data_IF_683659182171
#
_entry.id   IF_683659182171
#
_cell.length_a   1.000
_cell.length_b   1.000
_cell.length_c   1.000
_cell.angle_alpha   90.00
_cell.angle_beta   90.00
_cell.angle_gamma   90.00
#
_symmetry.space_group_name_H-M   'P 1'
#
loop_
_entity.id
_entity.type
_entity.pdbx_description
1 polymer ?
#
# COMPACT_ATOMS: atom_id res chain seq x y z
N UNK A 1 62.51 -61.83 12.45
CA UNK A 1 62.36 -63.71 11.96
C UNK A 1 61.02 -64.00 10.81
N UNK A 2 60.74 -64.12 10.18
CA UNK A 2 61.68 -64.81 8.93
C UNK A 2 60.74 -64.08 7.34
N UNK A 3 61.55 -63.75 6.15
CA UNK A 3 61.47 -64.14 5.01
C UNK A 3 60.20 -64.99 4.68
N UNK A 4 59.20 -65.27 3.24
CA UNK A 4 59.84 -64.45 2.20
C UNK A 4 58.70 -64.98 1.39
N UNK A 5 58.29 -64.15 0.35
CA UNK A 5 57.47 -64.43 -0.77
C UNK A 5 57.09 -63.55 -1.59
N UNK A 6 57.34 -63.06 -2.66
CA UNK A 6 57.12 -62.43 -4.02
C UNK A 6 56.70 -63.49 -4.87
N UNK A 7 55.85 -63.79 -5.63
CA UNK A 7 55.05 -64.07 -6.84
C UNK A 7 54.24 -63.46 -7.56
N UNK A 8 55.04 -62.63 -8.48
CA UNK A 8 54.26 -61.83 -9.96
C UNK A 8 53.24 -63.04 -10.58
N UNK A 9 53.00 -62.56 -11.90
CA UNK A 9 52.23 -61.45 -12.23
C UNK A 9 51.10 -61.87 -13.49
N UNK A 10 50.26 -60.60 -13.65
CA UNK A 10 49.39 -60.42 -15.18
C UNK A 10 48.74 -58.97 -15.27
N UNK A 11 49.46 -58.56 -16.11
CA UNK A 11 49.18 -56.98 -16.66
C UNK A 11 47.54 -58.04 -17.26
N UNK A 12 46.63 -56.77 -16.98
CA UNK A 12 45.40 -56.45 -17.99
C UNK A 12 45.09 -54.92 -18.00
N UNK A 13 45.34 -54.17 -19.05
CA UNK A 13 45.39 -52.96 -19.36
C UNK A 13 43.84 -52.72 -20.02
N UNK A 14 43.34 -51.95 -19.58
CA UNK A 14 42.24 -50.98 -20.14
C UNK A 14 42.09 -49.68 -19.99
N UNK A 15 42.56 -49.31 -21.32
CA UNK A 15 43.03 -47.77 -21.52
C UNK A 15 41.57 -47.26 -21.32
N UNK A 16 40.63 -46.26 -20.40
CA UNK A 16 40.14 -45.39 -20.52
C UNK A 16 40.68 -43.95 -21.38
N UNK A 17 40.62 -43.52 -22.81
CA UNK A 17 40.78 -42.76 -23.45
C UNK A 17 40.14 -41.38 -22.86
N UNK A 18 40.07 -40.68 -22.03
CA UNK A 18 38.73 -39.13 -21.60
C UNK A 18 39.63 -38.31 -22.85
N UNK A 19 39.11 -38.06 -23.78
CA UNK A 19 39.68 -36.78 -24.76
C UNK A 19 38.42 -35.62 -24.40
N UNK A 20 40.02 -35.00 -23.79
CA UNK A 20 39.58 -33.25 -23.41
C UNK A 20 38.99 -32.74 -24.22
N UNK A 21 37.28 -32.79 -24.61
CA UNK A 21 37.16 -31.50 -25.92
C UNK A 21 37.37 -30.28 -24.98
N UNK A 22 37.92 -29.49 -25.45
CA UNK A 22 38.33 -27.83 -25.14
C UNK A 22 37.25 -27.26 -25.96
N UNK A 23 36.16 -26.50 -25.30
CA UNK A 23 35.13 -25.86 -25.68
C UNK A 23 35.50 -24.35 -25.75
N UNK A 24 36.29 -24.00 -27.14
CA UNK A 24 36.76 -22.27 -27.07
C UNK A 24 35.27 -21.62 -27.12
N UNK A 25 34.98 -21.09 -25.83
CA UNK A 25 34.07 -20.09 -25.81
C UNK A 25 34.57 -18.64 -26.35
N UNK A 26 33.53 -18.92 -27.51
CA UNK A 26 33.94 -17.15 -27.66
C UNK A 26 32.79 -16.25 -27.65
N UNK A 27 33.59 -15.12 -26.27
CA UNK A 27 32.51 -14.25 -25.70
C UNK A 27 31.90 -13.77 -27.24
N UNK A 28 30.81 -13.75 -27.20
CA UNK A 28 29.89 -12.89 -28.21
C UNK A 28 29.37 -11.75 -27.27
N UNK A 29 30.23 -10.59 -27.63
CA UNK A 29 29.61 -9.08 -27.64
C UNK A 29 28.05 -9.24 -28.49
N UNK A 30 27.54 -9.13 -27.64
CA UNK A 30 26.30 -8.17 -27.71
C UNK A 30 25.53 -7.13 -27.76
N UNK A 31 26.18 -6.99 -29.10
CA UNK A 31 26.00 -5.40 -30.15
C UNK A 31 24.71 -4.61 -29.60
N UNK A 32 24.53 -4.03 -28.31
CA UNK A 32 23.84 -3.22 -28.02
C UNK A 32 23.46 -1.85 -28.79
N UNK A 33 23.00 -2.06 -29.92
CA UNK A 33 22.27 -1.16 -30.83
C UNK A 33 21.39 -0.75 -30.14
N UNK A 34 21.72 0.93 -29.31
CA UNK A 34 21.01 1.85 -28.72
C UNK A 34 19.77 2.23 -29.49
N UNK A 35 18.94 1.66 -29.92
CA UNK A 35 17.86 2.25 -30.45
C UNK A 35 17.26 3.75 -29.74
N UNK A 36 18.04 4.93 -30.02
CA UNK A 36 17.40 5.96 -29.60
C UNK A 36 15.90 6.63 -30.29
N UNK A 37 15.32 5.28 -29.81
CA UNK A 37 13.58 5.39 -30.25
C UNK A 37 13.25 6.43 -28.71
N UNK A 38 12.76 7.45 -29.06
CA UNK A 38 12.31 8.42 -27.77
C UNK A 38 11.25 7.30 -27.54
N UNK A 39 10.93 7.26 -26.14
CA UNK A 39 9.76 6.42 -25.55
C UNK A 39 8.76 7.95 -25.54
N UNK A 40 8.41 7.86 -26.02
CA UNK A 40 7.05 9.23 -25.69
C UNK A 40 6.14 8.53 -24.40
N UNK A 41 6.64 9.03 -23.30
CA UNK A 41 5.98 8.60 -22.15
C UNK A 41 4.93 9.37 -22.09
N UNK A 42 3.52 8.08 -22.17
CA UNK A 42 2.42 9.08 -22.00
C UNK A 42 2.15 8.91 -20.12
N UNK A 43 1.66 10.29 -20.09
CA UNK A 43 1.54 10.66 -18.72
C UNK A 43 0.12 9.77 -18.74
N UNK A 44 -0.69 9.05 -18.18
CA UNK A 44 -2.23 8.59 -18.51
C UNK A 44 -2.89 8.65 -16.59
N UNK A 45 -2.04 8.82 -15.85
CA UNK A 45 -3.12 9.50 -14.35
C UNK A 45 -1.94 10.08 -13.80
N UNK A 46 -3.06 10.72 -12.92
CA UNK A 46 -2.45 11.72 -11.59
C UNK A 46 -3.08 11.09 -9.81
N UNK A 47 -2.31 11.32 -9.45
CA UNK A 47 -2.85 11.41 -7.99
C UNK A 47 -2.95 12.85 -7.29
N UNK A 48 -3.60 12.69 -6.75
CA UNK A 48 -3.67 14.27 -5.85
C UNK A 48 -4.37 14.10 -3.97
N UNK A 49 -3.90 14.72 -3.45
CA UNK A 49 -4.32 15.27 -2.47
C UNK A 49 -3.84 16.07 -1.27
N UNK A 50 -4.61 16.71 -0.42
CA UNK A 50 -3.80 17.51 0.59
C UNK A 50 -2.35 17.28 1.01
N UNK A 51 -1.77 18.59 0.81
CA UNK A 51 -2.27 20.30 0.60
C UNK A 51 -1.96 20.50 -0.79
N UNK A 52 -2.19 19.91 -1.76
CA UNK A 52 -2.11 20.09 -3.28
C UNK A 52 -2.94 21.18 -3.99
N UNK A 53 -3.96 21.43 -2.86
CA UNK A 53 -4.63 22.11 -3.13
C UNK A 53 -4.74 23.92 -2.66
N UNK A 54 -3.40 24.31 -2.68
CA UNK A 54 -2.78 25.71 -1.89
C UNK A 54 -3.81 26.62 -2.69
N UNK A 55 -4.67 27.80 -2.04
CA UNK A 55 -4.83 29.06 -2.41
C UNK A 55 -4.48 30.22 -2.54
N UNK A 56 -3.54 29.57 -3.40
CA UNK A 56 -2.70 31.52 -3.99
C UNK A 56 -3.06 31.37 -4.91
N UNK A 57 -4.26 32.62 -5.11
CA UNK A 57 -4.87 32.88 -6.72
C UNK A 57 -5.69 34.07 -5.86
N UNK A 58 -5.29 35.18 -5.45
CA UNK A 58 -6.20 36.29 -4.79
C UNK A 58 -6.92 37.22 -5.66
N UNK A 59 -8.05 37.15 -5.82
CA UNK A 59 -9.13 37.93 -6.57
C UNK A 59 -10.85 37.82 -6.44
N UNK A 60 -11.01 36.77 -5.54
CA UNK A 60 -12.50 36.76 -5.84
C UNK A 60 -13.57 36.37 -6.68
N UNK A 61 -12.84 35.39 -7.50
CA UNK A 61 -13.60 34.39 -8.44
C UNK A 61 -14.22 33.10 -8.37
N UNK A 62 -14.91 32.75 -8.08
CA UNK A 62 -15.29 32.01 -8.29
C UNK A 62 -14.85 30.05 -8.48
N UNK A 63 -15.11 29.32 -7.99
CA UNK A 63 -14.37 28.00 -7.20
C UNK A 63 -14.27 26.61 -8.39
N UNK A 64 -13.23 27.45 -9.36
CA UNK A 64 -13.37 26.92 -10.36
C UNK A 64 -11.58 26.16 -10.87
N UNK A 65 -11.08 26.40 -9.20
CA UNK A 65 -9.19 26.00 -9.55
C UNK A 65 -9.33 25.37 -7.58
N UNK A 66 -8.80 24.41 -8.01
CA UNK A 66 -7.72 23.63 -6.67
C UNK A 66 -6.87 25.14 -6.19
N UNK A 67 -7.44 26.16 -5.80
CA UNK A 67 -6.49 26.80 -5.33
C UNK A 67 -5.47 27.70 -5.84
N UNK A 68 -5.53 27.80 -7.26
CA UNK A 68 -4.48 28.37 -7.88
C UNK A 68 -3.74 27.73 -8.77
N UNK A 69 -3.80 26.20 -8.36
CA UNK A 69 -2.69 25.27 -8.60
C UNK A 69 -3.74 24.72 -9.77
N UNK A 70 -3.28 24.47 -10.90
CA UNK A 70 -3.53 24.14 -12.49
C UNK A 70 -3.65 22.55 -12.55
N UNK A 71 -4.54 22.42 -11.66
CA UNK A 71 -4.98 20.49 -11.99
C UNK A 71 -4.55 19.65 -12.38
N UNK A 72 -3.71 18.93 -12.63
CA UNK A 72 -3.26 18.26 -14.03
C UNK A 72 -4.48 17.99 -14.92
N UNK A 73 -4.82 18.65 -16.23
CA UNK A 73 -5.49 18.62 -17.27
C UNK A 73 -5.19 17.47 -17.98
N UNK A 74 -4.38 16.99 -18.09
CA UNK A 74 -3.53 15.60 -19.15
C UNK A 74 -3.58 14.73 -18.61
N UNK A 75 -4.39 14.68 -17.83
CA UNK A 75 -4.68 13.02 -17.23
C UNK A 75 -5.97 12.19 -17.59
N UNK A 76 -5.77 11.36 -17.44
CA UNK A 76 -6.90 10.55 -18.45
C UNK A 76 -7.63 9.82 -16.76
N UNK A 77 -7.02 9.89 -15.44
CA UNK A 77 -7.80 9.18 -14.61
C UNK A 77 -6.99 9.64 -13.28
N UNK A 78 -8.16 10.03 -12.39
CA UNK A 78 -7.49 10.44 -10.59
C UNK A 78 -7.61 9.67 -9.81
N UNK A 79 -6.19 9.45 -8.71
CA UNK A 79 -6.56 8.95 -7.80
C UNK A 79 -6.40 9.93 -6.82
N UNK A 80 -7.63 9.98 -6.01
CA UNK A 80 -7.42 10.84 -4.67
C UNK A 80 -7.46 10.34 -3.76
N UNK A 81 -6.28 11.30 -2.57
CA UNK A 81 -6.11 10.59 -1.45
C UNK A 81 -7.36 11.12 -0.66
N UNK A 82 -8.18 10.30 0.24
CA UNK A 82 -9.03 10.46 1.22
C UNK A 82 -8.65 11.44 2.36
N UNK A 83 -7.60 10.88 2.67
CA UNK A 83 -6.78 11.46 4.01
C UNK A 83 -6.26 13.31 3.80
N UNK A 84 -5.86 13.77 4.84
CA UNK A 84 -5.14 15.02 5.00
C UNK A 84 -3.43 14.92 5.34
N UNK A 85 -3.16 13.97 4.66
CA UNK A 85 -1.45 13.47 5.34
C UNK A 85 -1.58 12.21 6.46
N UNK A 86 -2.11 12.10 6.75
CA UNK A 86 -2.11 11.07 8.17
C UNK A 86 -3.13 10.50 8.14
N UNK A 87 -3.52 8.73 8.36
CA UNK A 87 -4.73 8.13 8.61
C UNK A 87 -5.69 8.49 9.36
N UNK A 88 -5.07 9.79 10.44
CA UNK A 88 -6.48 10.42 11.27
C UNK A 88 -7.17 11.57 10.84
N UNK A 89 -6.31 11.66 10.12
CA UNK A 89 -6.39 13.72 9.27
C UNK A 89 -7.87 13.54 8.25
N UNK A 90 -8.78 13.94 7.55
CA UNK A 90 -9.67 13.89 6.65
C UNK A 90 -8.68 14.70 5.44
N UNK A 91 -8.97 14.60 4.69
CA UNK A 91 -8.86 15.43 3.14
C UNK A 91 -9.31 16.68 3.14
N UNK A 92 -9.40 18.11 3.58
CA UNK A 92 -10.07 18.96 3.43
C UNK A 92 -10.34 19.76 2.00
N UNK A 93 -9.86 18.80 0.75
CA UNK A 93 -9.62 19.32 -0.70
C UNK A 93 -10.46 18.28 -1.51
N UNK A 94 -11.28 17.03 -0.52
CA UNK A 94 -11.59 15.82 -1.32
C UNK A 94 -12.79 15.98 -2.02
N UNK A 95 -13.47 17.02 -1.51
CA UNK A 95 -14.38 17.51 -2.56
C UNK A 95 -14.50 18.06 -4.07
N UNK A 96 -13.74 18.80 -3.81
CA UNK A 96 -13.25 19.57 -5.11
C UNK A 96 -11.85 18.64 -5.60
N UNK A 97 -11.37 17.70 -5.48
CA UNK A 97 -10.52 16.97 -6.25
C UNK A 97 -11.43 15.64 -7.21
N UNK A 98 -12.47 15.30 -6.19
CA UNK A 98 -13.19 14.70 -6.82
C UNK A 98 -14.35 14.87 -8.23
N UNK A 99 -14.78 15.90 -7.74
CA UNK A 99 -14.98 16.54 -9.15
C UNK A 99 -14.18 16.64 -10.71
N UNK A 100 -12.81 16.94 -9.90
CA UNK A 100 -11.84 17.37 -11.08
C UNK A 100 -11.92 16.01 -11.45
N UNK A 101 -11.87 14.64 -10.50
CA UNK A 101 -11.03 13.40 -11.27
C UNK A 101 -12.35 12.83 -12.15
N UNK A 102 -13.54 12.76 -11.03
CA UNK A 102 -14.58 12.62 -12.30
C UNK A 102 -15.15 13.39 -13.86
N UNK A 103 -14.21 14.59 -13.76
CA UNK A 103 -14.15 15.57 -15.26
C UNK A 103 -13.65 14.79 -16.17
N UNK A 104 -12.11 13.65 -15.88
CA UNK A 104 -11.47 13.28 -16.69
C UNK A 104 -12.12 12.13 -17.25
N UNK A 105 -11.49 12.45 -18.57
CA UNK A 105 -11.80 11.12 -19.77
C UNK A 105 -12.23 9.61 -19.15
N UNK A 106 -11.47 9.04 -18.42
CA UNK A 106 -11.32 8.23 -18.43
C UNK A 106 -10.33 7.05 -19.65
N UNK A 107 -10.57 5.54 -19.32
CA UNK A 107 -10.12 4.84 -19.96
C UNK A 107 -10.96 3.05 -19.94
N UNK A 108 -11.51 2.43 -20.63
CA UNK A 108 -11.97 1.02 -20.85
C UNK A 108 -11.93 0.28 -19.48
N UNK A 109 -10.42 0.28 -19.19
CA UNK A 109 -10.06 -0.75 -17.94
C UNK A 109 -9.65 0.46 -17.13
N UNK A 110 -9.79 1.62 -16.66
CA UNK A 110 -9.43 2.53 -15.50
C UNK A 110 -11.02 3.57 -15.10
N UNK A 111 -10.68 3.49 -14.01
CA UNK A 111 -12.08 4.04 -13.23
C UNK A 111 -11.45 5.67 -13.40
N UNK A 112 -12.11 6.39 -13.52
CA UNK A 112 -11.55 8.24 -14.24
C UNK A 112 -10.99 8.51 -12.73
N UNK A 113 -12.59 7.98 -11.83
CA UNK A 113 -12.07 8.65 -10.18
C UNK A 113 -11.49 7.05 -9.86
N UNK A 114 -10.85 7.43 -8.38
CA UNK A 114 -10.30 6.27 -8.03
C UNK A 114 -9.85 6.51 -6.15
N UNK A 115 -9.91 6.07 -5.31
CA UNK A 115 -9.38 6.79 -4.12
C UNK A 115 -7.92 6.19 -3.68
N UNK A 116 -7.24 7.01 -2.88
CA UNK A 116 -6.33 6.26 -1.49
C UNK A 116 -6.43 6.36 -0.28
N UNK A 117 -6.13 6.09 0.47
CA UNK A 117 -6.62 6.28 2.18
C UNK A 117 -4.83 5.68 2.45
N UNK A 118 -4.64 6.71 3.17
CA UNK A 118 -3.40 6.80 4.19
C UNK A 118 -3.71 5.40 5.11
N UNK A 119 -2.67 4.79 5.32
CA UNK A 119 -2.29 3.47 6.56
C UNK A 119 -2.01 4.13 7.61
N UNK A 120 -2.24 3.37 8.64
CA UNK A 120 -1.35 3.35 10.11
C UNK A 120 -1.60 2.14 10.95
N UNK A 121 -1.09 2.19 12.32
CA UNK A 121 -0.82 1.60 13.60
C UNK A 121 -0.71 1.72 14.82
N UNK A 122 -1.27 3.12 15.10
CA UNK A 122 -1.03 3.70 16.27
C UNK A 122 -0.50 2.80 17.55
N UNK A 123 -0.94 1.41 17.46
CA UNK A 123 -1.01 0.90 18.74
C UNK A 123 0.01 0.85 19.86
N UNK A 124 0.71 0.92 19.72
CA UNK A 124 2.17 1.04 20.35
C UNK A 124 2.54 2.31 20.70
N UNK A 125 2.21 3.59 20.63
CA UNK A 125 1.56 4.69 20.80
C UNK A 125 0.76 5.80 21.58
N UNK A 126 -0.03 4.97 21.97
CA UNK A 126 -1.60 5.61 22.48
C UNK A 126 -1.91 6.51 23.11
N UNK A 127 -0.42 6.82 24.04
CA UNK A 127 -0.32 7.63 25.35
C UNK A 127 0.60 8.81 24.71
N UNK A 128 1.74 8.17 23.97
CA UNK A 128 2.95 9.53 23.46
C UNK A 128 2.25 10.45 22.60
N UNK A 129 1.16 9.67 21.64
CA UNK A 129 0.50 10.55 20.67
C UNK A 129 -0.92 10.61 21.11
N UNK A 130 -1.67 10.98 22.05
CA UNK A 130 -2.66 11.12 22.10
C UNK A 130 -3.70 10.86 21.62
N UNK A 131 -3.97 9.17 21.00
CA UNK A 131 -4.74 8.62 20.21
C UNK A 131 -5.98 8.07 19.89
N UNK A 132 -6.60 9.30 19.80
CA UNK A 132 -7.97 9.29 20.34
C UNK A 132 -9.18 8.59 19.30
N UNK A 133 -8.32 7.66 18.11
CA UNK A 133 -9.11 6.61 16.96
C UNK A 133 -9.05 5.46 17.59
N UNK A 134 -7.66 4.91 18.38
CA UNK A 134 -7.94 3.53 19.02
C UNK A 134 -9.25 3.19 19.59
N UNK A 135 -9.51 2.03 18.96
CA UNK A 135 -11.12 1.12 19.57
C UNK A 135 -10.63 1.18 21.16
N UNK A 136 -11.91 2.08 21.79
CA UNK A 136 -11.90 1.78 23.24
C UNK A 136 -13.05 0.84 23.41
N UNK A 137 -13.76 0.15 22.91
CA UNK A 137 -14.74 -0.36 23.30
C UNK A 137 -14.31 -1.67 23.22
N UNK A 138 -15.88 -2.66 22.26
CA UNK A 138 -15.10 -4.28 22.29
C UNK A 138 -15.23 -4.38 20.66
N UNK A 139 -14.29 -4.94 20.26
CA UNK A 139 -14.39 -5.29 18.50
C UNK A 139 -14.97 -6.78 18.31
N UNK A 140 -15.65 -6.69 17.90
CA UNK A 140 -16.76 -7.71 16.81
C UNK A 140 -15.83 -9.22 16.73
N UNK A 141 -16.48 -9.89 16.64
CA UNK A 141 -15.54 -11.13 16.33
C UNK A 141 -14.68 -10.88 14.91
N UNK A 142 -13.59 -11.52 15.05
CA UNK A 142 -12.73 -11.12 14.08
C UNK A 142 -11.71 -12.20 14.14
N UNK A 143 -10.82 -12.41 12.91
CA UNK A 143 -10.15 -13.30 12.71
C UNK A 143 -9.04 -13.44 14.15
N UNK A 144 -8.87 -12.24 14.71
CA UNK A 144 -7.78 -12.51 15.89
C UNK A 144 -8.09 -12.93 17.49
N UNK A 145 -9.35 -12.71 17.24
CA UNK A 145 -10.09 -12.71 19.06
C UNK A 145 -9.08 -14.01 19.66
N UNK A 146 -8.90 -13.49 20.85
CA UNK A 146 -8.26 -14.77 21.81
C UNK A 146 -9.50 -16.22 22.14
N UNK A 147 -10.54 -15.94 21.96
CA UNK A 147 -11.87 -16.73 22.01
C UNK A 147 -11.76 -16.72 20.90
N UNK A 148 -11.95 -17.69 19.72
CA UNK A 148 -13.11 -17.84 18.35
C UNK A 148 -14.55 -17.59 18.95
N UNK A 149 -15.08 -16.95 18.40
CA UNK A 149 -16.36 -16.25 17.97
C UNK A 149 -16.94 -15.74 19.06
N UNK A 150 -16.22 -14.89 20.43
CA UNK A 150 -16.63 -13.95 21.07
C UNK A 150 -15.55 -12.96 21.19
N UNK A 151 -16.62 -11.69 21.32
CA UNK A 151 -16.16 -10.11 20.79
C UNK A 151 -14.83 -10.01 21.94
N UNK A 152 -13.76 -9.25 21.41
CA UNK A 152 -12.87 -8.99 22.61
C UNK A 152 -13.10 -7.82 22.85
N UNK A 153 -12.72 -7.34 24.21
CA UNK A 153 -11.99 -5.76 25.03
C UNK A 153 -10.99 -5.22 24.43
N UNK A 154 -10.77 -4.05 23.28
CA UNK A 154 -10.03 -3.06 22.98
C UNK A 154 -9.49 -2.26 24.50
N UNK A 155 -9.94 -2.32 25.43
CA UNK A 155 -9.17 -1.45 26.98
C UNK A 155 -9.13 -2.62 27.94
N UNK A 156 -8.48 -2.24 28.79
CA UNK A 156 -7.65 -2.81 30.25
C UNK A 156 -9.05 -2.46 30.99
N UNK A 157 -8.24 -2.62 32.24
CA UNK A 157 -9.98 -2.82 33.35
C UNK A 157 -9.79 -1.36 33.63
N UNK A 158 -8.52 -0.49 33.33
CA UNK A 158 -8.35 1.16 33.73
C UNK A 158 -9.07 2.07 32.51
N UNK A 159 -8.85 1.39 31.50
CA UNK A 159 -9.59 2.04 30.14
C UNK A 159 -8.79 2.40 28.94
N UNK A 160 -7.73 1.77 28.81
CA UNK A 160 -6.50 2.06 28.30
C UNK A 160 -6.48 1.14 27.28
N UNK A 161 -5.76 1.40 25.93
CA UNK A 161 -6.43 0.44 24.41
C UNK A 161 -5.38 -0.40 24.73
N UNK A 162 -5.83 -1.46 24.29
CA UNK A 162 -4.92 -2.80 24.35
C UNK A 162 -4.33 -3.22 22.87
N UNK A 163 -2.99 -3.08 22.69
CA UNK A 163 -2.31 -3.74 21.79
C UNK A 163 -1.92 -4.55 21.36
N UNK A 164 -3.08 -5.33 20.57
CA UNK A 164 -3.47 -6.42 20.22
C UNK A 164 -3.14 -6.98 18.66
N UNK A 165 -3.58 -8.01 18.02
CA UNK A 165 -3.94 -8.26 17.21
C UNK A 165 -5.58 -7.94 16.51
N UNK A 166 -6.12 -8.06 17.60
CA UNK A 166 -7.79 -8.46 17.05
C UNK A 166 -7.87 -7.02 17.21
N UNK A 167 -7.21 -5.86 18.01
CA UNK A 167 -7.35 -4.37 18.23
C UNK A 167 -6.92 -3.56 17.08
N UNK A 168 -5.91 -4.42 16.33
CA UNK A 168 -5.14 -3.35 15.51
C UNK A 168 -6.09 -3.72 14.10
N UNK A 169 -6.69 -4.92 13.68
CA UNK A 169 -7.60 -5.12 12.79
C UNK A 169 -8.88 -4.77 13.18
N UNK A 170 -9.43 -4.26 14.38
CA UNK A 170 -10.51 -3.51 14.45
C UNK A 170 -10.48 -1.99 13.83
N UNK A 171 -8.82 -1.66 14.71
CA UNK A 171 -8.79 -0.23 14.38
C UNK A 171 -8.81 -0.33 12.80
N UNK A 172 -7.51 -1.30 12.21
CA UNK A 172 -8.23 -0.98 10.61
C UNK A 172 -9.78 -1.04 9.78
N UNK A 173 -10.60 -1.85 10.32
CA UNK A 173 -11.81 -2.00 9.83
C UNK A 173 -12.54 -0.30 10.10
N UNK A 174 -12.11 0.23 11.56
CA UNK A 174 -12.97 1.02 11.65
C UNK A 174 -12.72 2.32 10.51
N UNK A 175 -10.65 2.14 9.93
CA UNK A 175 -10.57 3.80 9.12
C UNK A 175 -10.79 3.15 7.92
N UNK A 176 -11.03 1.93 7.50
CA UNK A 176 -11.69 1.34 5.94
C UNK A 176 -13.13 2.54 6.49
N UNK A 177 -14.02 1.82 7.09
CA UNK A 177 -15.34 2.63 7.73
C UNK A 177 -15.63 4.31 7.51
N UNK A 178 -14.35 4.65 8.34
CA UNK A 178 -14.37 6.36 7.86
C UNK A 178 -14.02 7.21 6.78
N UNK A 179 -13.01 6.14 6.12
CA UNK A 179 -12.69 6.76 5.06
C UNK A 179 -13.61 6.60 4.01
N UNK A 180 -14.77 5.64 3.65
CA UNK A 180 -15.76 5.37 3.07
C UNK A 180 -17.10 6.39 3.56
N UNK A 181 -17.56 6.70 4.77
CA UNK A 181 -18.01 7.90 5.07
C UNK A 181 -17.64 9.20 4.73
N UNK A 182 -16.03 9.83 4.94
CA UNK A 182 -15.62 10.46 4.44
C UNK A 182 -15.60 10.63 2.63
N UNK A 183 -15.45 9.81 2.20
CA UNK A 183 -15.86 9.70 0.23
C UNK A 183 -17.42 10.17 0.67
N UNK A 184 -18.41 9.29 0.85
CA UNK A 184 -19.85 9.45 0.60
C UNK A 184 -20.42 11.13 1.00
N UNK A 185 -19.79 11.74 2.22
CA UNK A 185 -19.93 12.89 2.65
C UNK A 185 -19.47 13.95 1.37
N UNK A 186 -18.43 13.59 0.95
CA UNK A 186 -17.25 14.58 -0.20
C UNK A 186 -17.96 14.26 -1.96
N UNK A 187 -19.01 13.00 -1.67
CA UNK A 187 -19.64 12.60 -3.28
C UNK A 187 -20.90 14.40 -3.53
N UNK A 188 -21.18 13.94 -2.26
CA UNK A 188 -22.91 14.42 -2.05
C UNK A 188 -22.43 16.41 -1.96
N UNK A 189 -21.32 16.49 -1.58
CA UNK A 189 -21.07 18.29 -1.46
C UNK A 189 -20.90 18.51 -2.66
N UNK A 190 -19.92 17.23 -3.38
CA UNK A 190 -19.25 17.14 -4.55
C UNK A 190 -19.89 17.48 -6.18
N UNK A 191 -21.71 16.92 -6.36
CA UNK A 191 -22.23 16.75 -6.94
C UNK A 191 -21.89 15.28 -7.88
N UNK A 192 -21.24 14.56 -6.64
CA UNK A 192 -20.44 13.09 -7.98
C UNK A 192 -21.18 12.04 -7.13
N UNK A 193 -22.13 11.00 -8.16
CA UNK A 193 -22.49 9.84 -7.49
C UNK A 193 -21.67 9.00 -7.31
N UNK A 194 -20.84 8.35 -6.18
CA UNK A 194 -19.87 7.68 -6.24
C UNK A 194 -20.63 6.64 -4.94
N UNK A 195 -20.43 5.75 -5.23
CA UNK A 195 -20.20 4.21 -4.33
C UNK A 195 -18.51 4.14 -3.71
N UNK A 196 -18.39 3.97 -2.53
CA UNK A 196 -17.16 3.55 -2.24
C UNK A 196 -16.99 2.07 -2.47
N UNK A 197 -18.07 1.13 -2.43
CA UNK A 197 -17.79 -0.17 -2.67
C UNK A 197 -17.71 -0.54 -4.00
N UNK A 198 -17.99 0.45 -5.08
CA UNK A 198 -17.77 0.30 -6.37
C UNK A 198 -16.58 1.23 -6.68
N UNK A 199 -15.87 1.73 -6.60
CA UNK A 199 -14.61 2.19 -6.57
C UNK A 199 -13.43 1.47 -5.92
N UNK A 200 -12.66 1.52 -7.04
CA UNK A 200 -11.12 1.24 -6.55
C UNK A 200 -10.28 1.99 -5.38
N UNK A 201 -9.99 1.34 -4.60
CA UNK A 201 -9.16 2.25 -3.18
C UNK A 201 -7.78 1.58 -3.01
N UNK A 202 -7.07 2.02 -2.93
CA UNK A 202 -5.60 1.88 -2.80
C UNK A 202 -5.58 2.03 -1.40
N UNK A 203 -5.10 1.60 -0.51
CA UNK A 203 -3.89 1.75 0.82
C UNK A 203 -2.67 1.72 0.90
N UNK A 204 -2.62 3.21 0.89
CA UNK A 204 -1.48 3.83 1.04
C UNK A 204 -0.60 3.75 2.06
N UNK A 205 0.64 2.98 2.01
CA UNK A 205 1.92 2.53 3.55
C UNK A 205 2.86 3.33 3.01
N UNK A 206 3.01 4.21 3.89
CA UNK A 206 3.78 5.38 4.01
C UNK A 206 4.78 5.08 5.54
N UNK A 207 6.29 5.19 5.01
CA UNK A 207 7.01 4.86 6.34
C UNK A 207 7.20 6.27 7.31
N UNK A 208 5.89 7.31 6.95
CA UNK A 208 6.25 8.50 8.36
C UNK A 208 4.80 8.27 8.83
N UNK A 209 4.57 7.45 8.31
CA UNK A 209 2.49 7.26 9.39
C UNK A 209 3.53 6.23 10.97
N UNK A 210 2.59 6.53 11.58
CA UNK A 210 2.71 5.66 12.55
C UNK A 210 2.60 3.95 12.78
N UNK A 211 3.56 3.10 12.03
CA UNK A 211 3.62 2.37 12.22
C UNK A 211 4.76 1.62 13.35
N UNK A 212 4.26 0.38 13.62
CA UNK A 212 4.66 0.03 14.55
C UNK A 212 6.04 -1.22 14.03
N UNK A 213 6.90 -1.15 15.08
CA UNK A 213 8.27 -2.01 14.68
C UNK A 213 8.59 -3.10 15.69
N UNK A 214 9.61 -4.12 14.60
CA UNK A 214 9.46 -4.99 15.32
C UNK A 214 8.29 -6.35 14.65
N UNK A 215 9.11 -7.90 15.12
CA UNK A 215 8.20 -9.14 14.53
C UNK A 215 6.78 -8.77 14.82
N UNK A 216 6.32 -8.75 16.08
CA UNK A 216 5.01 -8.44 16.67
C UNK A 216 4.36 -7.33 16.15
N UNK A 217 5.01 -6.23 16.00
CA UNK A 217 4.32 -5.17 15.78
C UNK A 217 4.33 -5.35 13.96
N UNK A 218 5.16 -5.70 12.81
CA UNK A 218 4.73 -6.18 11.70
C UNK A 218 3.65 -6.92 11.69
N UNK A 219 3.14 -7.89 12.86
CA UNK A 219 2.21 -8.69 12.57
C UNK A 219 0.62 -7.95 13.01
N UNK A 220 1.06 -7.20 13.92
CA UNK A 220 -0.35 -6.03 14.28
C UNK A 220 -0.45 -5.42 12.99
N UNK A 221 0.87 -4.46 12.32
CA UNK A 221 0.45 -3.83 10.86
C UNK A 221 -0.30 -4.66 10.56
N UNK A 222 -0.03 -5.85 9.61
CA UNK A 222 -0.61 -7.01 8.68
C UNK A 222 -2.01 -6.84 8.78
N UNK A 223 -2.37 -6.93 10.62
CA UNK A 223 -4.27 -7.51 11.33
C UNK A 223 -4.52 -5.97 10.52
N UNK A 224 -4.01 -4.78 10.63
CA UNK A 224 -4.66 -3.26 10.63
C UNK A 224 -4.92 -3.24 8.88
N UNK A 225 -4.32 -3.87 7.85
CA UNK A 225 -4.49 -3.75 6.95
C UNK A 225 -5.68 -4.98 6.62
N UNK A 226 -5.68 -6.02 7.29
CA UNK A 226 -6.36 -7.08 6.53
C UNK A 226 -8.00 -6.41 7.18
N UNK A 227 -7.82 -5.80 8.25
CA UNK A 227 -9.05 -4.75 9.07
C UNK A 227 -9.52 -4.15 8.21
N UNK A 228 -9.01 -3.28 7.25
CA UNK A 228 -9.35 -2.24 6.63
C UNK A 228 -10.01 -3.07 5.07
N UNK A 229 -9.33 -4.38 4.68
CA UNK A 229 -10.09 -5.21 3.58
C UNK A 229 -10.98 -5.74 3.61
N UNK A 230 -11.43 -5.93 5.16
CA UNK A 230 -12.79 -6.67 5.46
C UNK A 230 -13.95 -5.92 5.40
N UNK A 231 -13.67 -4.48 5.23
CA UNK A 231 -14.82 -3.55 5.50
C UNK A 231 -15.63 -3.50 4.26
#
# INVERSE_FOLDING_TARGET
MRRTGSLLPALSTALLSLGAVVLAVVPAAADSSESSGRISVVWVGNDISYPQCTTSGWNGEEYTSLGGTQVPRNARFGVVGVNGGTAAKANPCLPAQMRWANGLPGLTNQPRLQFYVNTANPGAVLTEYDVVTWPSGTSPVNPYNDVPGVPQRCTDEEGAGINDLACSWEYGRGRAEWAAALVDDAGDIAGVGTDVGDTMVWLDVETGNTWQSGVEGQARNAATLEGMTAY
#
